data_IF_651223835342
#
_entry.id   IF_651223835342
#
_cell.length_a   1.000
_cell.length_b   1.000
_cell.length_c   1.000
_cell.angle_alpha   90.00
_cell.angle_beta   90.00
_cell.angle_gamma   90.00
#
_symmetry.space_group_name_H-M   'P 1'
#
loop_
_entity.id
_entity.type
_entity.pdbx_description
1 polymer ?
#
# COMPACT_ATOMS: atom_id res chain seq x y z
N UNK A 1 20.89 -18.32 42.67
CA UNK A 1 19.51 -18.64 41.85
C UNK A 1 19.15 -17.57 40.21
N UNK A 2 19.06 -18.07 39.37
CA UNK A 2 18.46 -17.34 37.79
C UNK A 2 19.13 -15.84 37.91
N UNK A 3 19.72 -16.07 36.91
CA UNK A 3 20.51 -15.36 35.71
C UNK A 3 19.11 -14.47 35.41
N UNK A 4 19.33 -12.90 35.53
CA UNK A 4 18.45 -12.08 35.11
C UNK A 4 19.12 -12.12 33.35
N UNK A 5 18.17 -12.52 32.87
CA UNK A 5 17.74 -12.54 31.35
C UNK A 5 16.78 -10.98 31.24
N UNK A 6 17.47 -9.93 31.09
CA UNK A 6 16.55 -8.42 30.57
C UNK A 6 16.70 -8.94 29.17
N UNK A 7 16.32 -9.23 28.18
CA UNK A 7 15.50 -8.84 26.86
C UNK A 7 15.03 -7.55 26.42
N UNK A 8 15.05 -7.28 25.93
CA UNK A 8 14.37 -6.00 25.94
C UNK A 8 12.99 -6.13 25.59
N UNK A 9 12.10 -6.00 26.48
CA UNK A 9 10.62 -6.55 26.47
C UNK A 9 9.86 -5.36 26.35
N UNK A 10 9.20 -4.98 25.51
CA UNK A 10 8.65 -3.29 25.53
C UNK A 10 7.05 -4.24 26.56
N UNK A 11 6.92 -2.80 27.60
CA UNK A 11 5.42 -3.10 28.03
C UNK A 11 4.22 -3.00 26.97
N UNK A 12 3.51 -4.07 27.92
CA UNK A 12 2.12 -4.24 27.24
C UNK A 12 1.27 -2.82 27.14
N UNK A 13 0.99 -2.05 28.27
CA UNK A 13 0.60 -0.69 28.20
C UNK A 13 0.48 -0.16 26.96
N UNK A 14 1.88 -0.40 26.61
CA UNK A 14 2.34 0.99 25.40
C UNK A 14 2.09 0.07 24.57
N UNK A 15 1.95 -1.45 24.29
CA UNK A 15 1.76 -1.91 23.04
C UNK A 15 0.09 -2.48 22.84
N UNK A 16 -0.25 -1.98 24.06
CA UNK A 16 -1.90 -1.27 23.51
C UNK A 16 -2.08 -0.40 22.95
N UNK A 17 -1.75 0.35 24.06
CA UNK A 17 -2.11 1.84 23.21
C UNK A 17 -1.71 2.12 21.83
N UNK A 18 -0.52 1.22 21.59
CA UNK A 18 0.13 1.56 20.05
C UNK A 18 -0.64 0.91 19.22
N UNK A 19 -1.49 -0.11 19.25
CA UNK A 19 -2.30 -0.90 19.15
C UNK A 19 -3.75 -0.30 18.53
N UNK A 20 -4.43 0.22 19.45
CA UNK A 20 -5.52 1.51 19.47
C UNK A 20 -5.40 2.53 18.57
N UNK A 21 -3.87 2.79 18.87
CA UNK A 21 -3.73 4.15 17.64
C UNK A 21 -3.37 4.17 16.49
N UNK A 22 -3.01 2.11 16.24
CA UNK A 22 -2.80 1.80 14.60
C UNK A 22 -4.18 2.00 14.09
N UNK A 23 -5.12 1.03 14.80
CA UNK A 23 -6.45 0.68 14.36
C UNK A 23 -7.60 2.06 14.60
N UNK A 24 -7.35 3.17 14.69
CA UNK A 24 -8.13 4.15 14.72
C UNK A 24 -7.22 4.64 13.48
N UNK A 25 -5.87 5.26 13.33
CA UNK A 25 -5.42 6.02 12.23
C UNK A 25 -5.67 4.74 11.07
N UNK A 26 -6.24 4.06 11.13
CA UNK A 26 -6.45 3.04 9.87
C UNK A 26 -8.08 3.25 9.52
N UNK A 27 -8.76 3.21 10.75
CA UNK A 27 -10.34 3.57 10.76
C UNK A 27 -10.25 5.35 9.96
N UNK A 28 -9.81 5.84 10.34
CA UNK A 28 -9.53 7.13 10.09
C UNK A 28 -9.30 7.27 8.45
N UNK A 29 -8.31 6.37 8.26
CA UNK A 29 -7.80 6.35 6.42
C UNK A 29 -9.05 5.82 5.71
N UNK A 30 -9.80 4.96 6.00
CA UNK A 30 -10.73 4.59 5.38
C UNK A 30 -11.65 5.01 5.44
N UNK A 31 -12.38 5.79 6.27
CA UNK A 31 -13.35 6.78 6.25
C UNK A 31 -13.07 7.52 5.43
N UNK A 32 -11.54 8.53 5.33
CA UNK A 32 -11.34 9.28 4.31
C UNK A 32 -11.33 8.89 2.95
N UNK A 33 -10.70 7.58 2.87
CA UNK A 33 -10.67 6.90 1.21
C UNK A 33 -12.08 7.10 0.96
N UNK A 34 -12.93 6.51 1.46
CA UNK A 34 -14.66 6.36 1.50
C UNK A 34 -15.22 7.58 0.92
N UNK A 35 -14.63 8.53 1.34
CA UNK A 35 -15.30 10.05 0.73
C UNK A 35 -14.58 10.53 -0.29
N UNK A 36 -13.39 10.60 -0.13
CA UNK A 36 -12.61 10.60 -1.43
C UNK A 36 -13.11 9.83 -3.39
N UNK A 37 -13.30 8.36 -2.72
CA UNK A 37 -14.12 7.12 -3.85
C UNK A 37 -15.83 7.89 -4.48
N UNK A 38 -16.71 8.69 -3.26
CA UNK A 38 -18.02 8.86 -3.61
C UNK A 38 -17.64 10.30 -4.43
N UNK A 39 -16.62 11.24 -3.75
CA UNK A 39 -16.69 12.69 -4.24
C UNK A 39 -15.84 12.59 -5.74
N UNK A 40 -14.96 11.42 -5.99
CA UNK A 40 -14.43 10.84 -7.57
C UNK A 40 -15.76 10.64 -8.46
N UNK A 41 -16.43 9.55 -7.78
CA UNK A 41 -17.35 9.26 -8.61
C UNK A 41 -18.20 9.88 -8.85
N UNK A 42 -18.96 11.29 -8.11
CA UNK A 42 -19.86 12.10 -8.47
C UNK A 42 -19.08 13.25 -9.17
N UNK A 43 -18.24 13.25 -9.30
CA UNK A 43 -17.37 14.43 -10.24
C UNK A 43 -16.92 13.58 -11.48
N UNK A 44 -17.46 12.64 -11.63
CA UNK A 44 -17.36 11.54 -13.08
C UNK A 44 -18.48 11.34 -13.92
N UNK A 45 -19.62 10.88 -12.75
CA UNK A 45 -21.22 11.18 -12.79
C UNK A 45 -21.36 12.75 -13.36
N UNK A 46 -20.99 14.20 -13.05
CA UNK A 46 -21.35 15.04 -13.63
C UNK A 46 -20.72 15.54 -14.94
N UNK A 47 -19.36 15.17 -15.19
CA UNK A 47 -18.80 15.48 -15.95
C UNK A 47 -18.50 14.40 -17.52
N UNK A 48 -20.26 14.42 -18.15
CA UNK A 48 -20.22 13.50 -19.13
C UNK A 48 -18.90 13.31 -20.13
N UNK A 49 -18.66 12.15 -19.89
CA UNK A 49 -17.94 10.99 -20.44
C UNK A 49 -16.86 11.65 -21.09
N UNK A 50 -16.40 12.62 -20.95
CA UNK A 50 -15.57 13.45 -22.42
C UNK A 50 -13.94 13.30 -21.59
N UNK A 51 -13.82 13.36 -20.60
CA UNK A 51 -12.22 13.24 -20.10
C UNK A 51 -12.06 12.27 -19.56
N UNK A 52 -12.46 10.97 -19.82
CA UNK A 52 -12.12 9.41 -19.25
C UNK A 52 -10.64 9.14 -18.92
N UNK A 53 -9.67 10.07 -20.07
CA UNK A 53 -8.10 9.76 -19.60
C UNK A 53 -7.98 10.54 -18.00
N UNK A 54 -8.13 11.94 -17.54
CA UNK A 54 -7.76 11.81 -16.21
C UNK A 54 -8.27 11.45 -15.53
N UNK A 55 -9.67 11.13 -15.18
CA UNK A 55 -10.28 10.29 -14.18
C UNK A 55 -9.74 9.02 -13.80
N UNK A 56 -9.01 8.42 -14.91
CA UNK A 56 -8.51 7.37 -14.73
C UNK A 56 -7.02 7.22 -14.44
N UNK A 57 -6.58 8.20 -14.64
CA UNK A 57 -5.21 8.55 -13.97
C UNK A 57 -5.61 8.98 -12.16
N UNK A 58 -6.50 8.98 -11.74
CA UNK A 58 -7.09 9.78 -10.24
C UNK A 58 -7.58 8.40 -9.53
N UNK A 59 -7.80 7.64 -10.23
CA UNK A 59 -8.48 6.52 -9.99
C UNK A 59 -6.86 5.70 -9.86
N UNK A 60 -5.85 5.44 -10.59
CA UNK A 60 -5.25 4.99 -10.29
C UNK A 60 -4.19 5.41 -8.94
N UNK A 61 -3.66 6.50 -8.70
CA UNK A 61 -3.50 7.16 -8.05
C UNK A 61 -3.95 6.89 -6.68
N UNK A 62 -5.06 6.81 -6.64
CA UNK A 62 -5.96 6.57 -5.47
C UNK A 62 -5.88 5.27 -4.81
N UNK A 63 -6.15 4.00 -5.95
CA UNK A 63 -5.50 2.89 -5.74
C UNK A 63 -4.03 2.83 -5.01
N UNK A 64 -3.39 2.85 -5.72
CA UNK A 64 -1.71 3.00 -5.70
C UNK A 64 -1.65 3.90 -3.71
N UNK A 65 -2.44 4.77 -3.43
CA UNK A 65 -2.36 4.89 -2.11
C UNK A 65 -2.94 3.92 -1.06
N UNK A 66 -3.93 3.75 -1.59
CA UNK A 66 -4.90 2.77 -0.41
C UNK A 66 -3.59 1.48 -0.43
N UNK A 67 -2.87 0.69 -1.78
CA UNK A 67 -2.27 -0.26 -1.52
C UNK A 67 -0.95 0.23 -0.37
N UNK A 68 -0.61 1.21 -0.72
CA UNK A 68 0.81 1.56 0.16
C UNK A 68 0.17 2.05 1.47
N UNK A 69 -0.47 1.87 1.71
CA UNK A 69 -1.54 2.48 3.22
C UNK A 69 -1.41 1.54 3.87
N UNK A 70 -2.11 0.33 3.05
CA UNK A 70 -2.31 -1.21 3.76
C UNK A 70 -1.69 -1.60 4.19
N UNK A 71 -0.52 -1.45 3.47
CA UNK A 71 0.77 -2.07 3.37
C UNK A 71 1.64 -1.43 4.94
N UNK A 72 1.46 0.16 4.74
CA UNK A 72 2.12 0.85 6.28
C UNK A 72 1.32 0.31 7.86
N UNK A 73 0.32 -0.25 7.35
CA UNK A 73 -0.77 -0.33 8.78
C UNK A 73 -0.43 -1.58 9.28
N UNK A 74 -0.57 -2.45 8.00
CA UNK A 74 0.03 -4.35 8.36
C UNK A 74 1.32 -4.25 9.11
N UNK A 75 2.02 -3.54 8.11
CA UNK A 75 3.55 -3.41 9.10
C UNK A 75 3.34 -2.81 10.62
N UNK A 76 2.77 -1.18 10.17
CA UNK A 76 2.71 -0.81 12.08
C UNK A 76 2.31 -1.91 12.93
N UNK A 77 1.18 -2.52 12.83
CA UNK A 77 0.29 -3.40 13.40
C UNK A 77 0.95 -4.71 14.04
N UNK A 78 1.67 -5.21 13.02
CA UNK A 78 2.91 -6.69 13.21
C UNK A 78 4.17 -5.64 14.23
N UNK A 79 4.41 -4.76 14.23
CA UNK A 79 5.46 -4.08 14.81
C UNK A 79 5.03 -3.76 16.64
N UNK A 80 3.91 -2.72 16.51
CA UNK A 80 3.27 -2.95 17.57
C UNK A 80 2.81 -4.24 18.51
N UNK A 81 2.58 -5.13 17.97
CA UNK A 81 2.45 -6.74 18.15
C UNK A 81 3.22 -7.40 18.66
N UNK A 82 5.20 -7.46 18.14
CA UNK A 82 6.26 -7.94 18.07
C UNK A 82 6.70 -7.67 19.71
N UNK A 83 6.80 -8.65 20.29
CA UNK A 83 7.12 -8.75 22.29
C UNK A 83 8.68 -8.09 22.23
N UNK A 84 9.86 -8.50 21.68
CA UNK A 84 10.63 -8.25 21.37
C UNK A 84 11.46 -7.57 20.17
N UNK A 85 12.70 -7.34 20.54
CA UNK A 85 13.81 -6.92 19.32
C UNK A 85 13.94 -8.29 18.26
N UNK A 86 13.90 -9.49 18.33
CA UNK A 86 13.52 -10.35 17.68
C UNK A 86 12.07 -10.60 16.76
N UNK A 87 11.49 -10.47 17.20
CA UNK A 87 10.45 -10.65 16.15
C UNK A 87 10.40 -8.73 15.54
N UNK A 88 10.70 -7.97 16.08
CA UNK A 88 10.56 -6.82 15.46
C UNK A 88 11.16 -6.80 14.19
N UNK A 89 12.43 -7.53 14.45
CA UNK A 89 13.71 -7.67 12.87
C UNK A 89 12.95 -8.32 12.15
N UNK A 90 12.09 -9.68 12.58
CA UNK A 90 11.67 -10.45 11.38
C UNK A 90 10.37 -9.51 11.08
N UNK A 91 9.79 -8.95 11.58
CA UNK A 91 8.50 -7.84 10.62
C UNK A 91 9.18 -7.00 9.86
N UNK A 92 10.16 -6.68 9.86
CA UNK A 92 10.91 -5.44 9.28
C UNK A 92 11.42 -6.20 8.18
N UNK A 93 12.23 -7.33 7.76
CA UNK A 93 12.68 -8.55 7.01
C UNK A 93 11.12 -8.35 6.29
N UNK A 94 10.02 -9.29 6.91
CA UNK A 94 9.08 -9.58 5.89
C UNK A 94 8.78 -8.40 5.23
N UNK A 95 8.62 -7.36 6.07
CA UNK A 95 8.17 -6.02 5.12
C UNK A 95 8.79 -5.52 3.84
N UNK A 96 10.46 -5.76 3.95
CA UNK A 96 11.39 -5.39 3.27
C UNK A 96 11.17 -6.37 2.04
N UNK A 97 11.03 -7.79 2.11
CA UNK A 97 10.38 -8.89 0.98
C UNK A 97 9.21 -8.65 0.24
N UNK A 98 8.20 -8.53 0.99
CA UNK A 98 7.08 -8.18 0.06
C UNK A 98 7.09 -6.73 -0.61
N UNK A 99 8.03 -5.39 -0.04
CA UNK A 99 7.96 -4.54 -0.80
C UNK A 99 8.94 -4.74 -2.14
N UNK A 100 9.98 -6.07 -1.66
CA UNK A 100 10.35 -5.79 -3.23
C UNK A 100 10.14 -7.08 -4.03
N UNK A 101 9.07 -7.74 -3.61
CA UNK A 101 7.90 -8.72 -4.66
C UNK A 101 7.43 -7.70 -5.18
N UNK A 102 6.39 -6.73 -4.51
CA UNK A 102 5.76 -5.52 -5.02
C UNK A 102 6.40 -4.89 -5.64
N UNK A 103 7.53 -4.40 -5.58
CA UNK A 103 8.39 -3.64 -6.84
C UNK A 103 8.74 -5.02 -8.54
N UNK A 104 9.20 -5.64 -7.81
CA UNK A 104 9.41 -6.38 -8.91
C UNK A 104 8.38 -6.78 -9.74
N UNK A 105 7.29 -7.20 -8.87
CA UNK A 105 5.86 -7.51 -10.12
C UNK A 105 5.20 -6.02 -10.78
N UNK A 106 5.61 -4.72 -10.31
CA UNK A 106 5.36 -3.74 -10.86
C UNK A 106 6.37 -3.15 -11.92
N UNK A 107 7.64 -3.57 -11.64
CA UNK A 107 8.48 -3.59 -13.17
C UNK A 107 8.21 -4.86 -14.17
N UNK A 108 7.80 -5.65 -13.76
CA UNK A 108 7.27 -6.72 -15.13
C UNK A 108 6.06 -6.61 -15.54
N UNK A 109 5.20 -5.89 -15.09
CA UNK A 109 3.84 -5.13 -15.44
C UNK A 109 4.06 -3.92 -16.26
N UNK A 110 5.18 -3.10 -15.96
CA UNK A 110 5.71 -1.69 -16.84
C UNK A 110 6.15 -2.39 -18.18
N UNK A 111 7.42 -3.44 -18.38
CA UNK A 111 8.01 -3.92 -18.88
C UNK A 111 7.17 -4.49 -19.97
N UNK A 112 6.10 -5.00 -19.89
CA UNK A 112 4.73 -6.08 -20.47
C UNK A 112 4.40 -4.99 -21.02
N UNK A 113 3.33 -3.83 -20.80
CA UNK A 113 3.05 -2.63 -21.18
C UNK A 113 3.72 -1.50 -21.93
N UNK A 114 4.95 -1.78 -21.78
CA UNK A 114 5.97 -0.91 -22.92
C UNK A 114 6.18 -1.74 -24.23
N UNK A 115 6.24 -3.12 -24.06
CA UNK A 115 6.28 -3.95 -25.06
C UNK A 115 5.19 -3.98 -25.60
N UNK A 116 3.90 -4.53 -25.09
CA UNK A 116 2.87 -3.91 -25.75
C UNK A 116 2.94 -2.89 -26.74
N UNK A 117 2.87 -1.85 -25.85
CA UNK A 117 2.65 -0.45 -26.42
C UNK A 117 3.49 -0.71 -27.96
N UNK A 118 4.85 -0.66 -27.73
CA UNK A 118 5.98 -0.69 -29.03
C UNK A 118 5.63 -1.88 -29.93
N UNK A 119 5.04 -3.16 -29.46
CA UNK A 119 4.59 -3.43 -30.99
C UNK A 119 3.20 -3.24 -31.36
N UNK A 120 2.45 -2.54 -30.70
CA UNK A 120 1.38 -1.96 -31.21
C UNK A 120 1.74 -0.65 -32.22
N UNK A 121 2.39 0.09 -31.61
CA UNK A 121 3.14 1.31 -32.45
C UNK A 121 4.46 0.55 -33.56
N UNK A 122 4.57 -0.73 -33.62
CA UNK A 122 4.77 -1.65 -35.17
C UNK A 122 4.18 -1.65 -35.95
N UNK A 123 3.10 -2.16 -35.23
CA UNK A 123 1.72 -2.69 -35.84
C UNK A 123 1.13 -1.44 -36.94
N UNK A 124 1.06 -0.17 -36.28
CA UNK A 124 0.38 0.90 -37.06
C UNK A 124 2.00 1.50 -38.08
N UNK A 125 2.95 1.46 -37.66
CA UNK A 125 3.86 2.05 -38.91
C UNK A 125 3.72 1.32 -39.74
N UNK A 126 3.63 -0.07 -39.67
CA UNK A 126 3.60 -1.14 -41.26
C UNK A 126 3.01 -0.58 -42.33
N UNK A 127 3.25 0.10 -43.32
CA UNK A 127 2.37 0.24 -44.50
C UNK A 127 1.95 -0.79 -45.29
N UNK A 128 0.89 -0.30 -46.08
CA UNK A 128 0.11 -1.45 -46.67
C UNK A 128 0.93 -1.79 -48.26
#
# INVERSE_FOLDING_TARGET
MATDKNGFEIPDQMRDLAEKSVDQARKAFDDFMNVTHKAVSTAEDSANAMQSGATDVNRKALSFAEEHMDAAFKFAQQMVQAKNLEEMMSVQQDYVRTQMESLGEQARDLSETATKAAQDAAKVVKPK
#
